data_IF_460697334164
#
_entry.id   IF_460697334164
#
_cell.length_a   1.000
_cell.length_b   1.000
_cell.length_c   1.000
_cell.angle_alpha   90.00
_cell.angle_beta   90.00
_cell.angle_gamma   90.00
#
_symmetry.space_group_name_H-M   'P 1'
#
loop_
_entity.id
_entity.type
_entity.pdbx_description
1 polymer ?
#
# COMPACT_ATOMS: atom_id res chain seq x y z
N UNK A 1 3.64 -17.06 16.91
CA UNK A 1 2.89 -17.91 15.89
C UNK A 1 2.85 -19.17 15.79
N UNK A 2 2.13 -19.90 15.54
CA UNK A 2 2.01 -21.69 14.79
C UNK A 2 2.09 -21.82 13.92
N UNK A 3 2.22 -23.03 12.83
CA UNK A 3 2.20 -23.18 12.02
C UNK A 3 2.41 -25.10 11.35
N UNK A 4 1.40 -25.00 10.58
CA UNK A 4 1.32 -26.19 10.48
C UNK A 4 1.20 -26.74 8.89
N UNK A 5 1.44 -27.89 8.43
CA UNK A 5 2.20 -28.46 7.39
C UNK A 5 1.44 -30.55 7.29
N UNK A 6 1.10 -30.14 5.89
CA UNK A 6 0.66 -31.34 5.07
C UNK A 6 1.93 -32.43 5.41
N UNK A 7 1.89 -33.70 5.33
CA UNK A 7 3.05 -34.48 5.38
C UNK A 7 2.49 -35.60 4.44
N UNK A 8 3.29 -35.77 3.09
CA UNK A 8 4.75 -35.65 3.36
C UNK A 8 5.14 -34.17 2.51
N UNK A 9 4.22 -33.10 1.38
CA UNK A 9 4.54 -31.81 1.00
C UNK A 9 5.12 -30.77 1.51
N UNK A 10 4.97 -30.92 2.96
CA UNK A 10 5.19 -29.51 3.67
C UNK A 10 4.88 -28.50 3.21
N UNK A 11 3.74 -28.04 2.68
CA UNK A 11 2.86 -27.35 2.39
C UNK A 11 2.29 -26.41 3.55
N UNK A 12 1.96 -25.39 3.69
CA UNK A 12 1.27 -24.45 5.12
C UNK A 12 0.08 -24.86 4.99
N UNK A 13 -0.80 -25.70 5.83
CA UNK A 13 -1.96 -25.89 5.96
C UNK A 13 -2.60 -25.03 7.05
N UNK A 14 -2.09 -24.92 7.99
CA UNK A 14 -2.88 -23.65 8.79
C UNK A 14 -1.44 -22.75 9.62
N UNK A 15 -2.11 -21.62 10.04
CA UNK A 15 -1.43 -20.85 10.89
C UNK A 15 -2.05 -20.69 12.19
N UNK A 16 -1.41 -20.32 12.71
CA UNK A 16 -1.88 -19.26 14.40
C UNK A 16 -1.40 -18.19 14.95
N UNK A 17 -2.33 -17.62 15.84
CA UNK A 17 -1.82 -16.83 16.74
C UNK A 17 -1.93 -17.08 18.14
N UNK A 18 -1.13 -17.25 19.48
CA UNK A 18 -1.23 -17.96 20.52
C UNK A 18 -2.29 -18.91 20.71
N UNK A 19 -2.25 -20.00 19.89
CA UNK A 19 -2.89 -20.90 19.80
C UNK A 19 -4.50 -20.91 19.22
N UNK A 20 -4.51 -19.89 18.77
CA UNK A 20 -6.01 -19.14 18.58
C UNK A 20 -5.92 -18.27 17.28
N UNK A 21 -7.01 -17.85 16.86
CA UNK A 21 -6.88 -17.20 15.72
C UNK A 21 -6.79 -17.65 14.35
N UNK A 22 -6.53 -18.90 13.82
CA UNK A 22 -6.55 -19.99 12.45
C UNK A 22 -6.70 -19.31 11.48
N UNK A 23 -6.26 -19.32 10.43
CA UNK A 23 -6.35 -19.45 9.38
C UNK A 23 -5.37 -20.50 8.80
N UNK A 24 -6.75 -21.33 7.69
CA UNK A 24 -6.55 -22.73 7.20
C UNK A 24 -5.99 -22.33 5.70
N UNK A 25 -5.43 -22.98 5.35
CA UNK A 25 -4.70 -23.45 3.60
C UNK A 25 -4.99 -24.96 3.45
N UNK A 26 -6.11 -24.61 1.90
CA UNK A 26 -5.88 -25.62 0.83
C UNK A 26 -5.72 -25.45 -0.08
N UNK A 27 -5.37 -27.15 -1.05
CA UNK A 27 -4.49 -26.82 -2.23
C UNK A 27 -5.18 -27.40 -2.98
N UNK A 28 -5.13 -27.79 -4.31
CA UNK A 28 -5.52 -28.49 -5.52
C UNK A 28 -4.44 -29.84 -5.32
N UNK A 29 -4.57 -30.64 -6.41
CA UNK A 29 -3.36 -31.81 -6.43
C UNK A 29 -2.01 -30.96 -6.82
N UNK A 30 -2.07 -30.33 -8.05
CA UNK A 30 -1.39 -29.23 -8.64
C UNK A 30 -0.14 -28.61 -7.63
N UNK A 31 -0.79 -28.25 -6.76
CA UNK A 31 -0.48 -27.24 -5.54
C UNK A 31 -0.37 -26.41 -5.90
N UNK A 32 -1.52 -26.05 -6.34
CA UNK A 32 -2.51 -24.19 -6.53
C UNK A 32 -3.00 -23.80 -4.89
N UNK A 33 -3.05 -22.49 -4.29
CA UNK A 33 -3.61 -22.69 -3.26
C UNK A 33 -5.31 -22.56 -3.66
N UNK A 34 -6.24 -23.29 -3.26
CA UNK A 34 -7.62 -23.42 -3.14
C UNK A 34 -8.84 -22.18 -2.20
N UNK A 35 -8.04 -22.18 -0.92
CA UNK A 35 -8.70 -21.59 -0.32
C UNK A 35 -7.63 -20.94 1.27
N UNK A 36 -7.80 -19.69 1.45
CA UNK A 36 -7.39 -19.16 2.46
C UNK A 36 -8.01 -18.41 3.02
N UNK A 37 -8.00 -18.96 4.53
CA UNK A 37 -9.28 -18.62 5.48
C UNK A 37 -10.55 -19.54 5.31
N UNK A 38 -11.49 -17.86 5.07
CA UNK A 38 -12.79 -18.56 4.83
C UNK A 38 -13.36 -18.31 3.29
N UNK A 39 -11.77 -17.80 2.56
CA UNK A 39 -11.85 -17.16 1.14
C UNK A 39 -11.62 -18.79 0.38
N UNK A 40 -12.42 -18.96 -0.49
CA UNK A 40 -12.39 -19.60 -1.57
C UNK A 40 -11.55 -19.04 -3.00
N UNK A 41 -10.71 -19.77 -3.61
CA UNK A 41 -9.67 -19.33 -4.26
C UNK A 41 -9.67 -20.26 -5.89
N UNK A 42 -9.95 -19.64 -6.92
CA UNK A 42 -10.51 -20.67 -8.02
C UNK A 42 -9.08 -20.51 -8.99
N UNK A 43 -8.23 -20.87 -9.03
CA UNK A 43 -7.37 -21.02 -10.34
C UNK A 43 -7.39 -21.32 -11.68
N UNK A 44 -6.80 -20.77 -12.58
CA UNK A 44 -7.62 -21.59 -13.75
C UNK A 44 -6.76 -22.93 -14.48
N UNK A 45 -7.68 -24.08 -14.65
CA UNK A 45 -6.71 -25.52 -14.54
C UNK A 45 -5.75 -25.70 -15.32
N UNK A 46 -5.43 -24.80 -16.44
CA UNK A 46 -4.47 -25.22 -17.23
C UNK A 46 -3.37 -24.32 -17.86
N UNK A 47 -3.48 -23.12 -16.97
CA UNK A 47 -2.53 -22.09 -16.14
C UNK A 47 -2.16 -21.83 -15.45
N UNK A 48 -3.09 -21.72 -14.32
CA UNK A 48 -2.87 -22.06 -12.60
C UNK A 48 -3.03 -20.39 -12.75
N UNK A 49 -3.40 -19.45 -13.56
CA UNK A 49 -3.76 -17.76 -12.81
C UNK A 49 -5.41 -17.76 -12.29
N UNK A 50 -5.03 -17.03 -11.45
CA UNK A 50 -6.44 -17.03 -10.03
C UNK A 50 -7.39 -16.42 -11.23
N UNK A 51 -8.34 -16.98 -11.30
CA UNK A 51 -9.86 -16.55 -11.79
C UNK A 51 -10.96 -16.09 -11.33
N UNK A 52 -10.56 -16.23 -10.17
CA UNK A 52 -12.04 -15.75 -9.03
C UNK A 52 -11.68 -16.25 -7.63
N UNK A 53 -12.08 -15.29 -7.12
CA UNK A 53 -12.49 -15.40 -5.36
C UNK A 53 -13.95 -15.43 -4.95
N UNK A 54 -13.87 -16.03 -3.91
CA UNK A 54 -15.18 -15.72 -3.06
C UNK A 54 -14.93 -15.91 -2.02
N UNK A 55 -15.53 -14.60 -0.87
CA UNK A 55 -15.52 -14.47 0.58
C UNK A 55 -16.95 -14.33 0.97
N UNK A 56 -17.85 -14.91 1.50
CA UNK A 56 -19.41 -14.66 1.87
C UNK A 56 -19.92 -13.99 0.79
N UNK A 57 -20.40 -12.72 0.99
CA UNK A 57 -21.03 -11.90 -0.20
C UNK A 57 -20.43 -11.81 -1.17
N UNK A 58 -19.19 -11.37 -1.06
CA UNK A 58 -17.85 -10.69 -2.24
C UNK A 58 -17.66 -11.90 -2.97
N UNK A 59 -17.80 -11.32 -4.33
CA UNK A 59 -16.94 -12.39 -5.47
C UNK A 59 -16.09 -11.71 -6.49
N UNK A 60 -15.06 -11.81 -6.53
CA UNK A 60 -14.02 -11.23 -7.50
C UNK A 60 -13.58 -12.18 -8.47
N UNK A 61 -14.03 -11.52 -9.94
CA UNK A 61 -13.08 -12.69 -11.44
C UNK A 61 -11.93 -11.60 -11.80
N UNK A 62 -11.37 -12.40 -12.27
CA UNK A 62 -9.83 -11.41 -12.77
C UNK A 62 -10.23 -12.06 -14.34
N UNK A 63 -9.47 -11.57 -15.60
CA UNK A 63 -9.38 -11.79 -16.54
C UNK A 63 -7.52 -11.45 -17.18
N UNK A 64 -6.85 -11.91 -18.05
CA UNK A 64 -5.89 -11.91 -18.10
C UNK A 64 -5.73 -11.70 -19.79
N UNK A 65 -4.31 -10.92 -20.46
CA UNK A 65 -4.49 -10.88 -21.51
C UNK A 65 -3.63 -11.88 -22.31
N UNK A 66 -3.68 -12.35 -23.47
CA UNK A 66 -2.83 -14.06 -24.12
C UNK A 66 -1.56 -14.50 -23.27
N UNK A 67 -0.98 -13.30 -22.78
CA UNK A 67 0.35 -13.08 -22.47
C UNK A 67 0.17 -13.62 -20.82
N UNK A 68 -0.75 -13.46 -20.02
CA UNK A 68 -0.70 -13.61 -18.72
C UNK A 68 -0.86 -12.34 -17.72
N UNK A 69 -0.80 -11.29 -18.26
CA UNK A 69 -0.97 -10.03 -17.79
C UNK A 69 -2.26 -9.52 -17.11
N UNK A 70 -2.27 -8.72 -16.52
CA UNK A 70 -3.97 -8.48 -15.88
C UNK A 70 -4.34 -8.05 -16.47
N UNK A 71 -5.50 -8.22 -16.96
CA UNK A 71 -6.17 -7.41 -18.51
C UNK A 71 -7.61 -6.74 -17.28
N UNK A 72 -8.32 -7.03 -16.40
CA UNK A 72 -9.18 -6.91 -15.46
C UNK A 72 -9.82 -7.66 -14.65
N UNK A 73 -10.41 -6.48 -13.72
CA UNK A 73 -10.64 -7.63 -12.42
C UNK A 73 -12.02 -6.93 -12.22
N UNK A 74 -12.98 -7.49 -11.63
CA UNK A 74 -14.45 -7.26 -11.19
C UNK A 74 -14.55 -7.71 -9.60
N UNK A 75 -14.87 -6.77 -8.12
CA UNK A 75 -15.76 -7.60 -7.56
C UNK A 75 -16.90 -7.18 -7.27
N UNK A 76 -17.87 -8.44 -7.23
CA UNK A 76 -18.91 -8.14 -6.93
C UNK A 76 -19.76 -8.21 -5.53
N UNK A 77 -20.78 -7.54 -4.94
CA UNK A 77 -21.65 -7.61 -3.45
C UNK A 77 -22.87 -8.36 -3.91
N UNK A 78 -22.91 -9.72 -3.75
CA UNK A 78 -24.26 -10.31 -4.02
C UNK A 78 -25.26 -10.18 -5.54
N UNK A 79 -23.70 -10.30 -6.19
CA UNK A 79 -23.94 -10.29 -7.47
C UNK A 79 -23.84 -8.89 -8.18
N UNK A 80 -24.06 -7.93 -7.34
CA UNK A 80 -24.00 -6.47 -8.57
C UNK A 80 -22.48 -5.81 -8.01
N UNK A 81 -22.04 -5.32 -8.76
CA UNK A 81 -20.68 -5.14 -9.34
C UNK A 81 -20.83 -3.72 -8.48
N UNK A 82 -19.44 -3.99 -7.40
CA UNK A 82 -18.71 -2.56 -6.79
C UNK A 82 -18.00 -2.04 -7.04
N UNK A 83 -16.61 -3.02 -7.54
CA UNK A 83 -15.57 -2.67 -8.12
C UNK A 83 -15.11 -3.07 -9.57
N UNK A 84 -14.30 -1.88 -10.48
CA UNK A 84 -13.84 -3.06 -11.23
C UNK A 84 -12.63 -2.23 -11.87
N UNK A 85 -11.73 -3.13 -12.42
CA UNK A 85 -10.77 -2.35 -13.81
C UNK A 85 -10.50 -3.12 -14.75
N UNK A 86 -10.50 -2.08 -15.59
CA UNK A 86 -9.77 -2.82 -16.94
C UNK A 86 -8.39 -1.66 -17.13
N UNK A 87 -7.59 -2.98 -18.21
CA UNK A 87 -6.50 -2.16 -18.88
C UNK A 87 -6.29 -2.63 -20.17
N UNK A 88 -6.96 -1.82 -20.98
CA UNK A 88 -7.63 -2.05 -22.40
C UNK A 88 -6.49 -1.56 -23.46
N UNK A 89 -5.38 -0.99 -23.16
CA UNK A 89 -4.68 -0.20 -23.70
C UNK A 89 -3.18 -0.34 -23.31
N UNK A 90 -2.09 -1.04 -23.53
CA UNK A 90 -1.26 -0.79 -22.94
C UNK A 90 -0.04 -0.44 -24.29
N UNK A 91 1.48 -0.04 -23.89
CA UNK A 91 2.11 -0.24 -24.93
C UNK A 91 2.88 -1.05 -25.14
N UNK A 92 4.31 -1.27 -26.05
CA UNK A 92 4.83 -2.19 -26.73
C UNK A 92 5.61 -2.90 -25.11
N UNK A 93 5.85 -2.17 -24.41
CA UNK A 93 6.50 -2.79 -23.13
C UNK A 93 5.84 -3.00 -22.36
N UNK A 94 4.27 -3.28 -22.19
CA UNK A 94 3.39 -3.63 -21.36
C UNK A 94 2.86 -2.40 -20.65
N UNK A 95 3.25 -1.51 -20.86
CA UNK A 95 3.26 0.02 -19.57
C UNK A 95 1.44 0.05 -19.78
N UNK A 96 0.72 0.22 -18.94
CA UNK A 96 -0.46 0.34 -19.04
C UNK A 96 -0.82 2.22 -19.66
N UNK A 97 -1.45 2.20 -20.91
CA UNK A 97 -1.63 3.18 -20.85
C UNK A 97 -2.85 3.90 -21.02
N UNK A 98 -4.26 2.84 -20.98
CA UNK A 98 -5.55 3.10 -20.25
C UNK A 98 -5.79 2.42 -19.50
N UNK A 99 -6.66 2.56 -18.18
CA UNK A 99 -7.04 2.06 -17.48
C UNK A 99 -8.49 2.60 -17.07
N UNK A 100 -9.86 2.17 -16.97
CA UNK A 100 -10.75 2.10 -16.70
C UNK A 100 -11.42 1.44 -15.29
N UNK A 101 -11.64 2.79 -14.61
CA UNK A 101 -12.17 2.33 -13.23
C UNK A 101 -13.65 2.05 -12.50
N UNK A 102 -14.18 1.61 -12.25
CA UNK A 102 -15.36 1.62 -11.53
C UNK A 102 -15.48 1.42 -10.23
N UNK A 103 -16.05 2.29 -9.20
CA UNK A 103 -15.49 2.63 -7.63
C UNK A 103 -17.01 3.23 -7.21
N UNK A 104 -17.72 1.86 -6.92
CA UNK A 104 -19.36 2.35 -6.33
C UNK A 104 -19.85 3.10 -7.07
N UNK A 105 -19.97 1.80 -8.33
CA UNK A 105 -20.92 2.73 -9.63
C UNK A 105 -20.39 4.11 -10.27
N UNK A 106 -19.21 5.09 -9.94
CA UNK A 106 -18.72 5.55 -10.99
C UNK A 106 -17.13 5.23 -11.44
N UNK A 107 -17.67 5.24 -12.52
CA UNK A 107 -16.64 4.78 -13.84
C UNK A 107 -15.84 5.88 -14.24
N UNK A 108 -14.63 6.03 -14.18
CA UNK A 108 -13.63 6.74 -14.21
C UNK A 108 -12.49 6.31 -15.30
N UNK A 109 -12.24 7.12 -16.51
CA UNK A 109 -11.06 6.48 -17.30
C UNK A 109 -10.00 7.30 -17.25
N UNK A 110 -8.56 6.56 -17.22
CA UNK A 110 -7.60 7.44 -16.80
C UNK A 110 -6.21 7.09 -18.02
N UNK A 111 -5.86 8.07 -18.49
CA UNK A 111 -5.10 7.94 -19.31
C UNK A 111 -3.42 8.57 -19.70
N UNK A 112 -2.45 7.31 -19.82
CA UNK A 112 -1.11 7.29 -18.94
C UNK A 112 0.12 7.79 -20.39
N UNK A 113 0.67 8.51 -20.62
CA UNK A 113 1.83 8.87 -21.46
C UNK A 113 3.35 8.64 -20.64
N UNK A 114 3.97 7.47 -21.22
CA UNK A 114 5.35 7.92 -20.82
C UNK A 114 6.14 8.55 -21.65
N UNK A 115 7.35 8.79 -20.89
CA UNK A 115 8.35 10.11 -21.77
C UNK A 115 9.65 9.05 -22.38
N UNK A 116 10.18 9.68 -23.28
CA UNK A 116 11.26 8.48 -24.43
C UNK A 116 11.83 7.12 -22.89
N UNK A 117 12.33 7.68 -21.94
CA UNK A 117 12.93 6.83 -20.87
C UNK A 117 12.45 6.36 -20.28
N UNK A 118 11.12 6.14 -20.63
CA UNK A 118 9.63 5.35 -20.10
C UNK A 118 9.33 5.70 -18.37
N UNK A 119 9.33 6.90 -18.02
CA UNK A 119 8.97 7.50 -16.93
C UNK A 119 7.51 7.83 -16.89
N UNK A 120 6.80 8.07 -16.05
CA UNK A 120 5.63 8.82 -16.82
C UNK A 120 5.40 10.12 -16.78
N UNK A 121 4.84 10.86 -17.86
CA UNK A 121 5.04 11.71 -18.60
C UNK A 121 3.50 13.16 -18.45
N UNK A 122 2.24 11.67 -18.92
CA UNK A 122 0.99 12.49 -18.38
C UNK A 122 0.50 12.05 -18.00
N UNK A 123 -0.79 11.95 -17.16
CA UNK A 123 -2.15 11.43 -16.71
C UNK A 123 -3.28 12.65 -16.94
N UNK A 124 -4.13 11.55 -17.72
CA UNK A 124 -5.57 12.37 -18.20
C UNK A 124 -6.92 11.53 -17.53
N UNK A 125 -7.64 12.27 -16.76
CA UNK A 125 -8.72 11.92 -16.22
C UNK A 125 -9.95 12.57 -16.78
N UNK A 126 -10.52 11.74 -17.41
CA UNK A 126 -11.67 12.19 -18.54
C UNK A 126 -11.57 12.39 -19.42
N UNK A 127 -9.79 12.31 -19.91
CA UNK A 127 -9.55 13.02 -21.38
C UNK A 127 -9.41 14.63 -20.69
N UNK A 128 -9.43 15.03 -19.72
CA UNK A 128 -8.45 15.83 -18.77
C UNK A 128 -7.44 16.03 -18.63
N UNK A 129 -6.17 16.45 -18.89
CA UNK A 129 -4.83 16.51 -17.82
C UNK A 129 -4.97 17.10 -16.68
N UNK A 130 -4.55 16.14 -15.95
CA UNK A 130 -4.67 16.07 -14.26
C UNK A 130 -3.34 16.00 -13.53
N UNK A 131 -2.07 15.42 -14.45
CA UNK A 131 -0.68 15.86 -14.48
C UNK A 131 0.06 16.20 -15.57
N UNK A 132 1.19 16.15 -15.05
CA UNK A 132 2.33 17.01 -16.21
C UNK A 132 3.88 16.85 -15.96
N UNK A 133 4.65 15.76 -15.28
CA UNK A 133 5.85 15.75 -14.76
C UNK A 133 6.59 15.73 -15.59
N UNK A 134 7.48 16.89 -15.03
CA UNK A 134 9.31 16.98 -15.80
C UNK A 134 10.18 16.09 -15.02
N UNK A 135 10.83 16.05 -15.53
CA UNK A 135 12.14 15.23 -14.76
C UNK A 135 13.58 15.80 -15.19
N UNK A 136 14.60 15.83 -14.18
CA UNK A 136 16.35 16.15 -14.61
C UNK A 136 16.62 15.23 -15.48
N UNK A 137 17.78 14.75 -15.39
CA UNK A 137 18.55 14.05 -16.48
C UNK A 137 19.10 12.61 -15.96
N UNK A 138 19.04 12.78 -14.28
CA UNK A 138 19.17 11.95 -13.50
C UNK A 138 17.41 10.63 -13.23
N UNK A 139 16.49 11.89 -13.72
CA UNK A 139 15.40 10.78 -13.12
C UNK A 139 14.61 11.30 -12.08
N UNK A 140 14.94 12.66 -11.23
CA UNK A 140 14.35 13.43 -10.38
C UNK A 140 13.18 13.76 -11.07
N UNK A 141 12.28 13.85 -10.36
CA UNK A 141 11.03 14.24 -10.34
C UNK A 141 11.32 15.91 -10.09
N UNK A 142 11.31 17.17 -10.66
CA UNK A 142 11.14 18.21 -10.62
C UNK A 142 9.89 18.97 -10.41
N UNK A 143 8.95 18.46 -10.32
CA UNK A 143 6.97 18.81 -10.50
C UNK A 143 6.32 17.75 -11.14
N UNK A 144 5.41 18.26 -10.78
CA UNK A 144 3.63 18.05 -11.08
C UNK A 144 2.76 19.18 -11.47
N UNK A 145 2.56 19.29 -12.65
CA UNK A 145 2.03 20.23 -13.27
C UNK A 145 0.74 20.10 -13.44
N UNK A 146 -0.30 20.52 -13.14
CA UNK A 146 -1.96 19.84 -13.27
C UNK A 146 -2.22 20.46 -14.72
N UNK A 147 -1.73 21.41 -15.20
CA UNK A 147 -2.11 22.32 -16.29
C UNK A 147 -1.64 22.31 -17.40
N UNK A 148 -0.72 21.37 -17.00
CA UNK A 148 0.71 21.42 -18.44
C UNK A 148 1.56 22.79 -18.62
N UNK A 149 2.75 22.04 -19.25
CA UNK A 149 3.84 23.26 -19.57
C UNK A 149 4.87 23.02 -18.83
N UNK A 150 5.31 24.11 -18.71
CA UNK A 150 7.22 24.38 -17.79
C UNK A 150 6.92 24.32 -16.54
N UNK A 151 8.00 24.04 -15.48
CA UNK A 151 7.35 23.71 -14.20
C UNK A 151 7.05 24.85 -13.51
N UNK A 152 6.31 25.53 -12.44
CA UNK A 152 6.29 26.78 -12.16
C UNK A 152 7.22 26.81 -11.04
N UNK A 153 7.59 25.86 -10.53
CA UNK A 153 8.31 25.64 -9.07
C UNK A 153 9.06 24.22 -9.01
N UNK A 154 10.00 24.37 -9.68
CA UNK A 154 10.72 23.20 -9.58
C UNK A 154 11.37 22.63 -8.28
N UNK A 155 11.34 21.28 -7.98
CA UNK A 155 12.00 20.29 -7.27
C UNK A 155 13.90 20.87 -7.48
N UNK A 156 14.69 21.12 -6.39
CA UNK A 156 15.84 21.52 -5.99
C UNK A 156 16.58 19.99 -5.15
N UNK A 157 17.45 19.28 -6.15
CA UNK A 157 18.26 18.28 -5.77
C UNK A 157 20.21 18.52 -5.57
N UNK A 158 20.55 18.22 -5.08
CA UNK A 158 22.03 18.59 -5.04
C UNK A 158 22.48 17.13 -5.95
N UNK A 159 24.36 17.54 -5.77
CA UNK A 159 24.76 16.43 -6.88
C UNK A 159 24.97 14.92 -6.26
N UNK A 160 24.10 14.44 -5.14
CA UNK A 160 23.88 13.22 -4.79
C UNK A 160 22.34 12.70 -4.77
N UNK A 161 21.78 13.53 -6.03
CA UNK A 161 20.38 13.16 -5.92
C UNK A 161 19.17 13.49 -4.62
N UNK A 162 19.83 13.92 -3.47
CA UNK A 162 18.82 14.33 -2.96
C UNK A 162 18.03 15.25 -2.51
N UNK A 163 16.73 15.51 -2.17
CA UNK A 163 15.96 16.44 -2.62
C UNK A 163 15.93 17.47 -1.46
N UNK A 164 15.86 18.88 -2.05
CA UNK A 164 16.56 20.28 -1.03
C UNK A 164 15.40 21.05 -0.69
N UNK A 165 14.75 20.82 -2.24
CA UNK A 165 13.13 21.54 -1.64
C UNK A 165 12.52 21.23 -2.88
N UNK A 166 11.13 21.12 -2.64
CA UNK A 166 10.16 20.09 -3.22
C UNK A 166 9.08 21.60 -3.90
N UNK A 167 9.85 22.55 -4.12
CA UNK A 167 8.85 23.86 -4.81
C UNK A 167 7.90 24.35 -3.93
N UNK A 168 7.45 23.83 -2.91
CA UNK A 168 6.15 24.03 -2.01
C UNK A 168 6.39 24.41 -1.24
N UNK A 169 8.10 25.12 -0.61
CA UNK A 169 8.13 25.98 0.39
C UNK A 169 8.62 24.77 1.36
N UNK A 170 8.25 23.46 1.11
CA UNK A 170 9.77 22.82 2.18
C UNK A 170 11.04 22.39 1.59
N UNK A 171 12.02 22.87 2.49
CA UNK A 171 13.67 22.42 2.65
C UNK A 171 13.76 21.01 3.00
N UNK A 172 14.55 20.73 2.67
CA UNK A 172 15.03 19.36 2.90
C UNK A 172 16.20 19.21 3.39
N UNK A 173 16.77 18.14 4.85
CA UNK A 173 18.15 18.26 5.57
C UNK A 173 18.63 17.15 5.41
N UNK A 174 19.51 16.59 5.06
CA UNK A 174 20.41 14.88 5.48
C UNK A 174 21.26 14.94 6.54
N UNK A 175 21.66 13.72 7.14
CA UNK A 175 22.58 12.80 7.37
C UNK A 175 23.88 12.77 6.90
N UNK A 176 25.02 12.92 7.07
CA UNK A 176 26.41 13.22 6.49
C UNK A 176 26.04 11.89 5.83
N UNK A 177 25.61 10.51 5.90
CA UNK A 177 25.33 9.39 5.73
C UNK A 177 24.03 9.57 4.78
N UNK A 178 23.30 10.49 4.09
CA UNK A 178 22.71 10.70 3.37
C UNK A 178 21.20 10.32 4.07
N UNK A 179 20.82 9.89 4.83
CA UNK A 179 19.12 10.00 5.30
C UNK A 179 18.66 11.49 5.70
N UNK A 180 17.31 11.35 5.57
CA UNK A 180 16.75 12.32 5.66
C UNK A 180 16.47 12.97 7.15
N UNK A 181 17.28 13.96 7.73
CA UNK A 181 17.09 13.99 8.93
C UNK A 181 16.01 15.32 9.34
N UNK A 182 15.41 15.93 8.30
CA UNK A 182 15.00 17.00 8.81
C UNK A 182 13.91 17.70 7.25
N UNK A 183 12.61 17.78 7.65
CA UNK A 183 11.92 18.52 6.61
C UNK A 183 11.50 19.78 7.30
N UNK A 184 11.36 20.78 6.54
CA UNK A 184 10.99 22.11 7.28
C UNK A 184 10.01 22.96 6.41
N UNK A 185 8.71 23.60 6.92
CA UNK A 185 7.87 24.33 6.15
C UNK A 185 7.15 25.37 7.20
N UNK A 186 7.53 26.50 6.58
CA UNK A 186 6.69 27.65 7.53
C UNK A 186 7.15 27.82 8.91
N UNK A 187 8.38 27.84 9.46
CA UNK A 187 8.97 27.56 10.76
C UNK A 187 8.37 26.53 11.47
N UNK A 188 7.76 25.23 10.72
CA UNK A 188 7.99 24.19 11.96
C UNK A 188 8.69 22.84 11.51
N UNK A 189 9.46 22.12 11.84
CA UNK A 189 9.91 20.94 11.18
C UNK A 189 9.37 19.71 11.64
N UNK A 190 9.31 18.58 10.46
CA UNK A 190 9.60 17.62 10.80
C UNK A 190 11.33 16.75 10.69
N UNK A 191 11.07 16.02 12.32
CA UNK A 191 12.85 15.51 12.39
C UNK A 191 12.36 13.97 12.39
N UNK A 192 13.61 13.23 11.61
CA UNK A 192 13.63 11.86 11.28
C UNK A 192 14.98 11.42 12.00
N UNK A 193 14.32 10.33 12.27
CA UNK A 193 15.95 9.66 13.04
C UNK A 193 15.95 8.43 12.70
N UNK A 194 16.89 7.88 12.24
CA UNK A 194 16.75 6.11 11.70
C UNK A 194 17.82 5.11 12.46
N UNK A 195 17.88 4.16 12.36
CA UNK A 195 19.09 3.41 13.24
C UNK A 195 20.60 3.33 12.02
N UNK A 196 21.30 2.62 12.76
CA UNK A 196 22.42 2.17 11.94
C UNK A 196 22.25 0.98 10.14
N UNK A 197 20.92 0.51 10.17
CA UNK A 197 20.87 -0.29 9.14
C UNK A 197 19.44 0.95 8.55
N UNK A 198 19.76 1.51 8.28
CA UNK A 198 18.38 2.99 7.89
C UNK A 198 17.22 2.23 7.93
N UNK A 199 16.71 2.06 9.10
CA UNK A 199 15.35 1.62 9.27
C UNK A 199 14.60 2.63 10.48
N UNK A 200 13.80 3.60 9.77
CA UNK A 200 13.17 4.68 10.41
C UNK A 200 12.92 4.25 11.98
N UNK A 201 13.44 5.14 12.95
CA UNK A 201 12.92 4.90 14.41
C UNK A 201 12.33 6.11 14.85
N UNK A 202 12.63 7.05 14.77
CA UNK A 202 10.90 7.52 14.85
C UNK A 202 11.07 9.00 13.98
N UNK A 203 9.56 9.78 13.61
CA UNK A 203 9.50 10.78 13.50
C UNK A 203 8.47 11.85 14.06
N UNK A 204 9.26 13.17 14.49
CA UNK A 204 8.75 14.13 15.37
C UNK A 204 8.16 15.46 14.47
N UNK A 205 6.89 15.34 14.42
CA UNK A 205 5.87 16.11 13.46
C UNK A 205 5.53 17.54 14.22
N UNK A 206 5.39 18.40 13.62
CA UNK A 206 5.81 19.78 13.40
C UNK A 206 6.15 20.44 14.97
N UNK A 207 7.39 20.23 14.89
CA UNK A 207 8.55 20.42 15.86
C UNK A 207 8.54 22.09 15.70
N UNK A 208 8.48 23.04 16.63
CA UNK A 208 9.10 24.76 16.25
C UNK A 208 10.96 24.83 16.63
N UNK A 209 11.38 23.51 17.01
CA UNK A 209 12.83 23.57 17.10
C UNK A 209 13.48 22.99 15.99
N UNK A 210 14.55 22.83 15.01
CA UNK A 210 15.43 22.45 14.24
C UNK A 210 15.79 21.17 14.72
N UNK A 211 16.26 20.96 15.60
CA UNK A 211 17.23 19.97 16.05
C UNK A 211 16.25 19.06 17.44
N UNK A 212 15.61 19.80 18.02
CA UNK A 212 15.09 18.58 18.91
C UNK A 212 13.32 18.45 19.26
N UNK A 213 12.79 17.87 19.35
CA UNK A 213 10.95 17.32 19.17
C UNK A 213 10.36 18.33 20.27
N UNK A 214 10.42 19.57 19.82
CA UNK A 214 10.17 20.48 21.26
C UNK A 214 8.40 21.18 20.17
N UNK A 215 7.83 20.52 21.06
CA UNK A 215 6.28 21.57 21.00
C UNK A 215 5.76 20.03 19.46
N UNK A 216 6.37 19.42 19.28
CA UNK A 216 5.72 18.67 18.16
C UNK A 216 5.00 17.12 18.60
N UNK A 217 4.70 16.56 17.75
CA UNK A 217 4.25 14.99 18.09
C UNK A 217 5.21 13.78 17.38
N UNK A 218 5.94 13.00 18.67
CA UNK A 218 6.63 12.12 18.57
C UNK A 218 5.93 10.47 18.11
N UNK A 219 6.14 10.19 17.12
CA UNK A 219 5.88 9.11 16.05
C UNK A 219 7.36 8.46 16.47
N UNK A 220 6.97 7.04 16.95
CA UNK A 220 7.98 5.83 17.18
C UNK A 220 8.19 4.67 17.06
N UNK A 221 8.54 3.95 16.12
CA UNK A 221 8.88 2.95 15.84
C UNK A 221 9.59 1.80 16.82
N UNK A 222 9.56 0.53 16.46
CA UNK A 222 9.61 -0.58 17.12
C UNK A 222 10.37 -1.51 16.30
N UNK A 223 11.12 -1.81 15.72
CA UNK A 223 11.60 -2.28 14.64
C UNK A 223 12.46 -3.77 15.20
N UNK A 224 11.86 -5.16 14.76
CA UNK A 224 12.81 -6.07 15.28
C UNK A 224 14.18 -6.36 14.28
N UNK A 225 15.03 -7.26 14.81
CA UNK A 225 16.40 -7.48 14.22
C UNK A 225 16.39 -8.02 12.92
N UNK A 226 15.14 -8.13 12.35
CA UNK A 226 15.07 -8.64 10.51
C UNK A 226 14.52 -6.84 10.06
N UNK A 227 14.71 -6.17 10.71
CA UNK A 227 13.99 -4.75 9.85
C UNK A 227 12.32 -4.74 10.02
N UNK A 228 11.83 -5.43 10.81
CA UNK A 228 10.27 -5.34 10.49
C UNK A 228 9.66 -4.43 11.52
N UNK A 229 8.93 -3.81 11.22
CA UNK A 229 8.10 -2.79 11.74
C UNK A 229 6.80 -4.10 12.99
N UNK A 230 7.11 -3.95 14.10
CA UNK A 230 6.74 -4.66 15.53
C UNK A 230 5.69 -3.72 16.46
N UNK A 231 6.00 -2.34 15.70
CA UNK A 231 5.29 -1.46 16.93
C UNK A 231 5.54 -0.31 16.44
N UNK A 232 3.98 0.72 16.77
CA UNK A 232 4.00 1.66 16.90
C UNK A 232 3.82 3.09 18.32
N UNK A 233 4.21 3.95 18.54
CA UNK A 233 3.98 4.63 19.75
C UNK A 233 3.60 6.16 19.14
N UNK A 234 2.86 6.77 19.87
CA UNK A 234 3.14 8.15 19.81
C UNK A 234 2.81 8.65 20.88
N UNK A 235 3.87 10.21 20.68
CA UNK A 235 4.00 10.97 22.41
C UNK A 235 4.10 9.12 23.74
N UNK A 236 4.90 8.38 23.40
CA UNK A 236 5.38 7.25 24.42
C UNK A 236 4.34 6.23 24.56
N UNK A 237 3.04 7.10 24.08
CA UNK A 237 1.73 5.69 24.12
C UNK A 237 2.17 4.86 22.93
N UNK A 238 2.21 3.32 23.50
CA UNK A 238 1.91 2.46 22.11
C UNK A 238 0.65 2.65 21.55
N UNK A 239 0.31 2.28 20.42
CA UNK A 239 -0.80 2.45 19.47
C UNK A 239 -1.10 1.13 18.66
N UNK A 240 0.26 0.88 17.99
CA UNK A 240 -0.24 -0.74 17.74
C UNK A 240 0.72 -1.37 17.86
N UNK A 241 0.94 -2.93 17.92
CA UNK A 241 2.02 -4.01 17.62
C UNK A 241 1.66 -4.66 16.04
N UNK A 242 2.89 -5.15 15.91
CA UNK A 242 2.46 -6.15 14.30
C UNK A 242 3.31 -7.76 15.17
N UNK A 243 2.94 -9.03 14.79
CA UNK A 243 2.83 -10.12 14.58
C UNK A 243 2.98 -10.46 13.34
N UNK A 244 4.11 -11.21 12.85
CA UNK A 244 4.44 -11.11 11.50
C UNK A 244 4.52 -12.49 10.86
N UNK A 245 4.04 -13.36 10.21
CA UNK A 245 4.26 -14.53 9.41
C UNK A 245 5.54 -14.77 8.66
N UNK A 246 6.15 -13.84 8.07
CA UNK A 246 7.53 -14.04 7.65
C UNK A 246 8.16 -12.37 7.26
N UNK A 247 8.92 -12.25 6.63
CA UNK A 247 9.65 -10.83 5.80
C UNK A 247 8.47 -9.82 5.47
N UNK A 248 7.36 -10.13 4.90
CA UNK A 248 6.54 -9.53 3.94
C UNK A 248 4.88 -9.10 4.52
N UNK A 249 4.87 -10.31 5.69
CA UNK A 249 3.51 -10.62 5.87
C UNK A 249 2.88 -10.30 7.35
N UNK A 250 2.49 -9.21 7.71
CA UNK A 250 1.92 -9.26 8.73
C UNK A 250 0.56 -9.96 8.72
N UNK A 251 1.20 -11.10 10.10
CA UNK A 251 0.24 -11.94 10.35
C UNK A 251 -1.03 -11.23 11.36
N UNK A 252 -0.86 -10.64 12.02
CA UNK A 252 -1.89 -10.08 13.15
C UNK A 252 -1.43 -8.11 13.62
N UNK A 253 -2.49 -7.40 13.86
CA UNK A 253 -2.38 -6.36 14.49
C UNK A 253 -2.51 -6.52 15.82
N UNK A 254 -2.00 -5.73 16.70
CA UNK A 254 -2.09 -6.15 18.29
C UNK A 254 -2.57 -4.75 18.87
N UNK A 255 -3.33 -4.41 19.75
CA UNK A 255 -3.25 -3.59 20.83
C UNK A 255 -2.68 -2.68 21.36
N UNK A 256 -2.48 -1.79 22.88
CA UNK A 256 -2.15 -1.21 23.54
C UNK A 256 -1.61 -2.35 24.56
N UNK A 257 -2.36 -3.25 24.86
CA UNK A 257 -2.67 -4.22 25.51
C UNK A 257 -1.77 -5.94 25.24
N UNK A 258 -1.75 -5.48 24.13
CA UNK A 258 -1.03 -6.87 23.13
C UNK A 258 -2.06 -8.04 22.95
N UNK A 259 -3.47 -7.67 23.23
CA UNK A 259 -4.33 -8.25 22.01
C UNK A 259 -4.83 -8.40 20.93
N UNK A 260 -4.53 -9.09 20.41
CA UNK A 260 -5.26 -9.26 18.92
C UNK A 260 -6.26 -8.49 18.18
N UNK A 261 -6.29 -7.48 17.63
CA UNK A 261 -7.07 -6.74 17.20
C UNK A 261 -7.40 -7.05 15.74
N UNK A 262 -6.69 -7.68 15.12
CA UNK A 262 -6.82 -7.93 13.77
C UNK A 262 -5.83 -8.95 13.01
N UNK A 263 -6.63 -9.99 12.85
CA UNK A 263 -5.77 -11.20 12.03
C UNK A 263 -5.98 -11.01 10.11
N UNK A 264 -4.66 -10.94 9.42
CA UNK A 264 -4.71 -10.91 8.06
C UNK A 264 -4.42 -12.33 7.28
N UNK A 265 -5.04 -12.42 6.19
CA UNK A 265 -5.15 -13.68 5.54
C UNK A 265 -4.80 -13.13 4.42
N UNK A 266 -3.64 -13.82 3.64
CA UNK A 266 -2.85 -13.91 2.48
C UNK A 266 -3.12 -15.17 1.82
N UNK A 267 -4.08 -14.80 0.26
CA UNK A 267 -3.60 -15.92 -0.92
C UNK A 267 -2.64 -15.99 -1.56
N UNK A 268 -2.86 -14.77 -2.60
CA UNK A 268 -2.04 -14.85 -4.39
C UNK A 268 -0.97 -14.17 -3.72
N UNK A 269 -0.42 -13.06 -2.95
CA UNK A 269 0.31 -12.08 -3.24
C UNK A 269 1.18 -12.04 -2.08
N UNK A 270 2.23 -11.62 -1.68
CA UNK A 270 3.55 -11.92 -0.85
C UNK A 270 3.52 -10.75 0.38
N UNK A 271 2.63 -9.71 -0.03
CA UNK A 271 2.83 -8.65 0.77
C UNK A 271 1.16 -8.05 1.05
N UNK A 272 0.50 -8.16 0.78
CA UNK A 272 -1.27 -7.63 0.20
C UNK A 272 -1.96 -8.31 0.87
N UNK A 273 -2.91 -8.65 1.64
CA UNK A 273 -3.97 -9.23 2.06
C UNK A 273 -5.07 -9.39 1.65
N UNK A 274 -5.67 -10.43 1.24
CA UNK A 274 -7.12 -10.75 0.62
C UNK A 274 -8.07 -10.38 1.51
N UNK A 275 -8.00 -10.53 2.83
CA UNK A 275 -8.88 -10.21 3.74
C UNK A 275 -7.97 -10.35 5.02
N UNK A 276 -9.29 -9.68 6.10
CA UNK A 276 -9.34 -9.89 7.65
C UNK A 276 -10.21 -9.93 8.21
N UNK A 277 -10.01 -10.50 9.67
CA UNK A 277 -11.01 -10.44 11.07
C UNK A 277 -10.39 -9.56 11.65
N UNK A 278 -11.46 -8.68 12.10
CA UNK A 278 -11.52 -7.30 12.91
C UNK A 278 -12.62 -7.45 13.80
N UNK A 279 -12.72 -7.26 14.86
CA UNK A 279 -14.14 -6.99 15.92
C UNK A 279 -15.09 -8.00 16.04
N UNK A 280 -14.85 -9.13 15.63
CA UNK A 280 -15.90 -10.43 15.43
C UNK A 280 -16.04 -10.32 13.75
N UNK A 281 -16.15 -9.28 12.95
CA UNK A 281 -16.30 -9.34 11.61
C UNK A 281 -15.44 -9.93 10.27
N UNK A 282 -15.40 -10.38 9.24
CA UNK A 282 -14.45 -10.64 8.10
C UNK A 282 -14.62 -9.54 7.24
N UNK A 283 -13.86 -9.28 6.87
CA UNK A 283 -13.60 -7.83 5.81
C UNK A 283 -12.83 -8.43 4.57
N UNK A 284 -12.87 -7.94 4.08
CA UNK A 284 -12.19 -8.50 2.11
C UNK A 284 -11.59 -7.12 1.61
N UNK A 285 -10.49 -7.11 1.16
CA UNK A 285 -9.43 -6.06 1.02
C UNK A 285 -9.55 -6.36 -0.43
N UNK A 286 -10.40 -5.31 -0.64
CA UNK A 286 -10.02 -5.35 -2.75
C UNK A 286 -9.06 -4.15 -2.93
N UNK A 287 -8.08 -4.50 -4.01
CA UNK A 287 -7.20 -4.14 -3.94
C UNK A 287 -6.87 -3.47 -5.45
N UNK A 288 -6.08 -2.31 -6.34
CA UNK A 288 -5.62 -2.27 -7.52
C UNK A 288 -4.64 -3.29 -8.02
N UNK A 289 -4.42 -3.51 -8.96
CA UNK A 289 -3.08 -3.98 -9.54
C UNK A 289 -1.87 -3.87 -9.38
N UNK A 290 -1.71 -2.82 -8.24
CA UNK A 290 -0.20 -2.64 -8.05
C UNK A 290 -0.11 -3.19 -6.37
N UNK A 291 -1.61 -3.64 -5.70
CA UNK A 291 -2.10 -3.96 -4.26
C UNK A 291 -2.50 -3.20 -3.45
N UNK A 292 -2.71 -1.73 -4.17
CA UNK A 292 -3.12 -0.71 -3.28
C UNK A 292 -4.75 -1.18 -2.88
N UNK A 293 -4.64 -0.86 -1.30
CA UNK A 293 -5.97 -1.07 -0.71
C UNK A 293 -7.10 0.32 -1.28
N UNK A 294 -7.96 -0.31 -1.98
CA UNK A 294 -9.14 0.53 -2.51
C UNK A 294 -10.11 0.81 -1.63
N UNK A 295 -10.72 -1.04 -1.19
CA UNK A 295 -12.06 -1.05 -0.65
C UNK A 295 -12.11 -1.81 0.28
N UNK A 296 -12.45 -1.93 1.51
CA UNK A 296 -12.51 -3.03 2.68
C UNK A 296 -13.81 -3.15 2.73
N UNK A 297 -14.55 -4.31 3.06
CA UNK A 297 -16.40 -4.76 2.41
C UNK A 297 -16.26 -5.89 3.61
N UNK A 298 -16.98 -5.42 4.38
CA UNK A 298 -17.46 -6.44 5.37
C UNK A 298 -18.57 -7.43 4.75
N UNK A 299 -17.86 -8.65 5.12
CA UNK A 299 -18.36 -9.88 4.11
C UNK A 299 -19.53 -10.19 4.21
N UNK A 300 -20.41 -10.07 5.22
CA UNK A 300 -21.76 -10.38 5.77
C UNK A 300 -22.55 -9.74 5.44
N UNK A 301 -22.33 -8.11 5.50
CA UNK A 301 -23.41 -7.37 5.23
C UNK A 301 -23.09 -6.81 3.78
N UNK A 302 -22.15 -6.73 2.93
CA UNK A 302 -21.55 -6.16 1.64
C UNK A 302 -21.26 -4.97 1.71
N UNK A 303 -21.51 -4.01 3.29
CA UNK A 303 -21.05 -2.72 3.74
C UNK A 303 -19.48 -2.08 3.28
N UNK A 304 -19.34 -0.94 2.74
CA UNK A 304 -17.94 -0.64 2.71
C UNK A 304 -17.27 0.03 3.56
N UNK A 305 -16.74 -0.62 4.65
CA UNK A 305 -16.07 0.05 6.01
C UNK A 305 -15.25 0.81 5.55
N UNK A 306 -14.19 0.88 4.70
CA UNK A 306 -13.19 1.39 4.42
C UNK A 306 -13.32 2.12 2.75
N UNK A 307 -12.85 3.22 2.35
CA UNK A 307 -12.61 3.59 1.22
C UNK A 307 -11.51 4.05 0.86
N UNK A 308 -10.46 4.06 0.49
CA UNK A 308 -9.12 4.92 -0.47
C UNK A 308 -9.17 5.21 -1.61
N UNK A 309 -9.12 6.58 -2.05
CA UNK A 309 -8.40 6.84 -3.53
C UNK A 309 -7.08 7.12 -3.19
N UNK A 310 -6.03 7.39 -4.39
CA UNK A 310 -4.74 7.35 -4.62
C UNK A 310 -4.62 8.38 -5.75
N UNK A 311 -3.58 9.48 -5.95
CA UNK A 311 -3.21 9.52 -6.76
C UNK A 311 -1.92 8.67 -7.31
N UNK A 312 -1.06 8.99 -8.53
CA UNK A 312 -0.33 8.03 -9.53
C UNK A 312 0.89 8.06 -8.75
N UNK A 313 1.25 8.76 -7.38
CA UNK A 313 2.08 8.44 -6.30
C UNK A 313 2.17 7.66 -5.07
N UNK A 314 1.08 7.36 -4.88
CA UNK A 314 0.32 6.58 -4.02
C UNK A 314 0.03 7.82 -2.76
N UNK A 315 -0.66 9.04 -2.50
CA UNK A 315 -1.14 10.08 -2.06
C UNK A 315 -2.34 9.89 -1.98
N UNK A 316 -3.05 9.81 -0.16
CA UNK A 316 -4.80 9.35 -0.67
C UNK A 316 -5.32 11.11 -0.77
N UNK A 317 -6.42 10.68 -2.05
CA UNK A 317 -7.02 11.51 -2.26
C UNK A 317 -8.43 12.01 -1.57
N UNK A 318 -8.72 10.42 -1.39
CA UNK A 318 -9.97 10.30 -0.63
C UNK A 318 -10.05 9.45 0.76
N UNK A 319 -10.66 9.25 1.65
CA UNK A 319 -10.69 8.47 2.17
C UNK A 319 -12.38 8.68 3.15
N UNK A 320 -13.03 7.37 3.25
CA UNK A 320 -14.12 7.29 4.11
C UNK A 320 -13.39 6.22 5.66
N UNK A 321 -14.72 6.12 6.26
CA UNK A 321 -14.53 5.22 7.41
C UNK A 321 -13.00 5.94 8.33
N UNK A 322 -12.87 5.09 9.22
CA UNK A 322 -11.71 5.84 10.10
C UNK A 322 -10.40 5.56 9.40
N UNK A 323 -9.36 6.29 9.45
CA UNK A 323 -8.23 6.06 8.50
C UNK A 323 -7.00 5.16 8.94
N UNK A 324 -7.26 4.81 10.08
CA UNK A 324 -6.32 3.51 10.63
C UNK A 324 -7.35 1.93 11.19
N UNK A 325 -8.67 2.14 10.10
CA UNK A 325 -8.97 0.85 10.18
C UNK A 325 -8.45 -0.69 10.23
N UNK A 326 -7.24 -0.09 9.40
CA UNK A 326 -6.63 -1.19 8.73
C UNK A 326 -5.20 -0.98 7.87
N UNK A 327 -3.84 -1.36 8.73
CA UNK A 327 -2.33 -0.38 8.19
C UNK A 327 -1.73 -0.58 6.64
N UNK A 328 -2.23 -1.13 5.80
CA UNK A 328 -2.10 -1.33 4.31
C UNK A 328 -2.86 -0.20 3.50
N UNK A 329 -1.79 0.13 2.66
CA UNK A 329 -1.86 1.75 1.81
C UNK A 329 -1.32 0.86 0.29
N UNK A 330 -0.84 2.23 -0.16
CA UNK A 330 -0.35 1.97 -1.31
C UNK A 330 0.69 0.81 -1.52
N UNK A 331 0.50 0.26 -2.86
CA UNK A 331 0.80 -0.79 -3.28
C UNK A 331 1.23 -2.41 -1.94
N UNK A 332 0.07 -1.71 -1.43
CA UNK A 332 0.17 -3.30 -0.07
C UNK A 332 1.03 -2.51 1.01
N UNK A 333 1.81 -1.52 1.00
CA UNK A 333 2.80 -0.90 1.97
C UNK A 333 2.10 -0.74 2.95
N UNK A 334 2.58 -0.79 4.43
CA UNK A 334 2.47 -0.20 6.05
C UNK A 334 2.17 1.36 5.61
N UNK A 335 1.13 2.22 5.61
CA UNK A 335 1.41 3.14 5.97
C UNK A 335 0.76 3.59 7.24
N UNK A 336 1.40 4.95 7.41
CA UNK A 336 1.34 5.56 8.89
C UNK A 336 0.36 7.05 8.47
N UNK A 337 -0.54 7.03 8.94
CA UNK A 337 -1.90 8.04 8.92
C UNK A 337 -1.18 9.74 9.28
N UNK A 338 -0.14 9.43 10.46
CA UNK A 338 0.49 10.42 11.13
C UNK A 338 1.74 11.04 10.60
N UNK A 339 2.36 9.90 9.73
CA UNK A 339 3.69 10.90 8.98
C UNK A 339 3.21 10.45 7.45
N UNK A 340 2.19 10.24 7.11
CA UNK A 340 1.86 10.11 5.62
C UNK A 340 2.93 8.90 4.75
N UNK A 341 4.09 8.53 5.29
CA UNK A 341 4.62 7.68 4.91
C UNK A 341 4.21 6.34 4.70
N UNK A 342 4.68 5.57 3.78
CA UNK A 342 4.16 4.02 3.57
C UNK A 342 5.45 3.14 3.51
N UNK A 343 5.44 2.44 4.74
CA UNK A 343 6.65 1.31 4.70
C UNK A 343 6.66 0.48 3.71
N UNK A 344 7.77 -0.32 3.03
CA UNK A 344 7.68 -1.20 1.94
C UNK A 344 9.24 -1.80 2.65
N UNK A 345 8.94 -3.50 3.40
CA UNK A 345 9.75 -3.80 3.61
C UNK A 345 11.17 -3.21 3.91
N UNK A 346 12.07 -2.52 3.83
CA UNK A 346 13.29 -2.28 4.30
C UNK A 346 13.47 -0.39 4.33
N UNK A 347 12.49 0.01 3.61
CA UNK A 347 12.34 1.60 3.45
C UNK A 347 11.00 2.14 3.81
N UNK A 348 10.71 3.62 3.76
CA UNK A 348 10.08 4.36 3.91
C UNK A 348 9.77 5.06 2.69
N UNK A 349 9.21 5.21 2.72
CA UNK A 349 8.34 6.02 0.79
C UNK A 349 7.46 6.95 1.28
N UNK A 350 7.83 8.53 0.93
CA UNK A 350 7.32 9.27 0.48
C UNK A 350 6.38 9.65 -0.73
N UNK A 351 5.00 9.57 -0.29
CA UNK A 351 4.06 9.44 -1.46
C UNK A 351 4.28 11.06 -2.35
N UNK A 352 4.19 12.01 -1.39
CA UNK A 352 4.11 13.48 -1.92
C UNK A 352 5.28 13.90 -2.73
N UNK A 353 6.37 13.39 -2.29
CA UNK A 353 7.66 13.68 -3.46
C UNK A 353 7.75 12.25 -4.40
N UNK A 354 7.63 11.54 -3.76
CA UNK A 354 7.20 10.35 -4.87
C UNK A 354 8.69 9.58 -4.61
N UNK A 355 9.29 9.57 -3.49
CA UNK A 355 10.62 8.87 -3.15
C UNK A 355 11.24 8.09 -2.03
#
# INVERSE_FOLDING_TARGET
>A
MGFHYENPGLRLTAETVNGAHLVAFAYDDDGLLTQAGAMTLTPHASHGLLEATTLGVVATSYAYTPFGELDADTATVAGAPLYANSYPIRDELGRIRRKVETLQGTTTTWDYAYDPAGRLDTVHRGGALVADHAYDANGNRLCTNETGGACPSPAVYDAQDRLVSDGTGRTYAYTEAGELRRVSEGGLHTLYAYDALGSLRSACLGSSDPDTCTGGTLVAYEVDALGRRIGKRVNGALQKGFLWSDALRVAAELDASGAVVSRFVYGTRPNVPESMGKGGNTYQILTDHLGSARLVVDVASGAVAQRIDYDVWGVPTFVTGPADFQPFGFAGGLYDADTGLVRFGARDYDARTGR
#
